data_IF_053801395760
#
_entry.id   IF_053801395760
#
_cell.length_a   1.000
_cell.length_b   1.000
_cell.length_c   1.000
_cell.angle_alpha   90.00
_cell.angle_beta   90.00
_cell.angle_gamma   90.00
#
_symmetry.space_group_name_H-M   'P 1'
#
loop_
_entity.id
_entity.type
_entity.pdbx_description
1 polymer ?
#
# COMPACT_ATOMS: atom_id res chain seq x y z
N UNK A 1 -31.42 -27.98 -20.16
CA UNK A 1 -29.97 -28.21 -20.73
C UNK A 1 -29.83 -26.47 -19.75
N UNK A 2 -29.21 -26.76 -18.09
CA UNK A 2 -28.72 -25.75 -17.34
C UNK A 2 -27.54 -25.47 -17.91
N UNK A 3 -27.48 -23.97 -18.21
CA UNK A 3 -26.43 -23.20 -18.23
C UNK A 3 -25.53 -22.95 -16.95
N UNK A 4 -24.30 -23.90 -16.73
CA UNK A 4 -23.51 -23.79 -16.09
C UNK A 4 -22.56 -22.37 -15.72
N UNK A 5 -23.41 -20.98 -14.93
CA UNK A 5 -22.68 -20.39 -14.98
C UNK A 5 -21.16 -20.36 -14.74
N UNK A 6 -19.83 -20.12 -15.39
CA UNK A 6 -18.91 -20.15 -15.01
C UNK A 6 -18.45 -19.94 -13.66
N UNK A 7 -17.98 -20.85 -12.55
CA UNK A 7 -17.65 -20.14 -11.49
C UNK A 7 -16.80 -18.70 -11.31
N UNK A 8 -17.50 -17.91 -11.08
CA UNK A 8 -16.70 -16.69 -10.27
C UNK A 8 -15.80 -17.24 -9.66
N UNK A 9 -14.40 -17.29 -9.77
CA UNK A 9 -13.14 -17.60 -8.86
C UNK A 9 -13.07 -16.84 -7.97
N UNK A 10 -13.86 -16.52 -6.44
CA UNK A 10 -13.74 -15.29 -5.69
C UNK A 10 -12.04 -15.28 -5.07
N UNK A 11 -11.77 -13.80 -6.63
CA UNK A 11 -10.38 -13.68 -5.94
C UNK A 11 -10.31 -12.18 -5.17
N UNK A 12 -9.70 -12.37 -4.39
CA UNK A 12 -9.17 -11.89 -3.17
C UNK A 12 -8.94 -10.05 -3.76
N UNK A 13 -9.88 -9.39 -2.65
CA UNK A 13 -10.00 -7.87 -3.42
C UNK A 13 -8.50 -7.44 -2.89
N UNK A 14 -7.81 -6.11 -3.90
CA UNK A 14 -6.50 -5.61 -4.09
C UNK A 14 -6.84 -4.34 -3.00
N UNK A 15 -5.52 -3.99 -2.15
CA UNK A 15 -6.07 -2.82 -1.11
C UNK A 15 -5.28 -2.07 -1.65
N UNK A 16 -4.30 -1.85 -1.91
CA UNK A 16 -2.90 -1.65 -3.05
C UNK A 16 -3.63 -0.24 -4.31
N UNK A 17 -3.25 0.41 -4.07
CA UNK A 17 -3.95 1.80 -4.98
C UNK A 17 -2.68 2.68 -5.34
N UNK A 18 -2.85 2.98 -6.60
CA UNK A 18 -2.08 4.20 -7.01
C UNK A 18 -2.75 5.39 -7.15
N UNK A 19 -4.51 5.95 -6.57
CA UNK A 19 -4.91 6.78 -6.57
C UNK A 19 -5.35 7.53 -7.86
N UNK A 20 -5.21 7.08 -8.81
CA UNK A 20 -5.16 7.58 -10.24
C UNK A 20 -6.77 8.44 -10.47
N UNK A 21 -7.69 7.88 -10.17
CA UNK A 21 -9.22 8.80 -9.97
C UNK A 21 -9.65 8.88 -9.01
N UNK A 22 -10.11 10.08 -8.94
CA UNK A 22 -10.76 11.01 -7.59
C UNK A 22 -12.07 10.47 -7.56
N UNK A 23 -12.63 10.04 -6.41
CA UNK A 23 -14.11 9.72 -6.11
C UNK A 23 -15.43 11.00 -6.40
N UNK A 24 -15.92 10.53 -7.33
CA UNK A 24 -16.93 11.48 -7.56
C UNK A 24 -18.66 11.17 -6.73
N UNK A 25 -18.06 10.37 -5.28
CA UNK A 25 -19.17 10.44 -4.60
C UNK A 25 -18.88 11.67 -3.44
N UNK A 26 -20.26 12.38 -3.04
CA UNK A 26 -20.47 13.61 -2.08
C UNK A 26 -20.32 12.73 -1.02
N UNK A 27 -19.75 13.07 0.08
CA UNK A 27 -19.50 12.81 1.43
C UNK A 27 -20.30 13.75 2.19
N UNK A 28 -20.22 13.84 3.62
CA UNK A 28 -20.82 14.59 4.68
C UNK A 28 -19.09 15.01 5.04
N UNK A 29 -19.51 16.93 5.81
CA UNK A 29 -18.36 17.51 5.90
C UNK A 29 -17.80 16.96 7.10
N UNK A 30 -18.51 16.45 8.29
CA UNK A 30 -17.85 15.50 9.19
C UNK A 30 -17.23 14.73 8.82
N UNK A 31 -17.95 14.10 7.93
CA UNK A 31 -16.91 12.66 7.10
C UNK A 31 -15.71 13.17 6.43
N UNK A 32 -15.65 14.15 6.23
CA UNK A 32 -14.39 14.88 5.09
C UNK A 32 -13.49 14.85 6.78
N UNK A 33 -14.20 15.65 7.28
CA UNK A 33 -13.10 16.37 8.57
C UNK A 33 -12.35 15.03 8.82
N UNK A 34 -13.29 13.88 9.31
CA UNK A 34 -12.47 12.97 10.12
C UNK A 34 -11.73 12.55 9.43
N UNK A 35 -11.47 12.11 8.72
CA UNK A 35 -10.68 11.40 6.91
C UNK A 35 -9.71 12.11 7.41
N UNK A 36 -9.68 13.56 6.71
CA UNK A 36 -8.59 14.14 6.95
C UNK A 36 -7.65 14.42 7.97
N UNK A 37 -8.30 13.86 9.03
CA UNK A 37 -7.88 14.14 10.73
C UNK A 37 -6.96 12.92 10.58
N UNK A 38 -7.92 11.60 10.74
CA UNK A 38 -7.32 9.72 10.74
C UNK A 38 -6.26 10.33 10.03
N UNK A 39 -6.24 10.27 8.31
CA UNK A 39 -5.00 10.55 7.76
C UNK A 39 -3.65 11.31 8.02
N UNK A 40 -3.97 12.21 8.40
CA UNK A 40 -3.13 13.26 8.77
C UNK A 40 -2.09 12.80 10.26
N UNK A 41 -2.94 12.24 11.37
CA UNK A 41 -2.11 10.61 11.81
C UNK A 41 -1.40 10.16 11.56
N UNK A 42 -1.77 9.29 10.43
CA UNK A 42 -1.45 8.33 10.09
C UNK A 42 -0.04 8.80 9.55
N UNK A 43 0.10 9.60 8.55
CA UNK A 43 1.03 10.24 7.89
C UNK A 43 2.88 10.89 9.05
N UNK A 44 1.93 11.20 10.02
CA UNK A 44 2.94 11.90 11.05
C UNK A 44 3.33 10.41 11.83
N UNK A 45 2.65 9.41 11.89
CA UNK A 45 3.04 8.39 12.72
C UNK A 45 3.88 7.90 11.48
N UNK A 46 4.12 7.73 10.29
CA UNK A 46 4.96 7.01 9.30
C UNK A 46 6.27 7.96 9.33
N UNK A 47 6.09 9.31 9.34
CA UNK A 47 7.16 10.20 9.48
C UNK A 47 7.88 9.82 10.91
N UNK A 48 7.25 9.78 12.24
CA UNK A 48 7.68 9.65 13.42
C UNK A 48 8.51 8.26 13.55
N UNK A 49 8.12 7.32 12.95
CA UNK A 49 8.38 5.77 12.72
C UNK A 49 9.92 5.97 11.85
N UNK A 50 9.87 6.39 10.32
CA UNK A 50 10.46 6.20 9.57
C UNK A 50 11.92 7.33 10.03
N UNK A 51 11.73 7.97 11.24
CA UNK A 51 13.08 9.16 12.06
C UNK A 51 13.70 8.16 12.90
N UNK A 52 13.14 7.28 13.58
CA UNK A 52 13.35 6.25 14.39
C UNK A 52 13.70 5.20 13.54
N UNK A 53 13.72 4.85 12.95
CA UNK A 53 13.77 3.63 12.10
C UNK A 53 14.06 3.05 10.89
N UNK A 54 15.04 2.65 9.94
CA UNK A 54 15.24 2.21 9.04
C UNK A 54 14.05 1.18 8.37
N UNK A 55 13.56 2.40 6.99
CA UNK A 55 12.43 1.65 6.05
C UNK A 55 12.81 0.18 5.37
N UNK A 56 11.95 -0.56 5.58
CA UNK A 56 11.74 -1.80 4.72
C UNK A 56 12.86 -2.85 6.13
N UNK A 57 13.40 -2.34 7.00
CA UNK A 57 13.83 -3.39 8.26
C UNK A 57 12.39 -4.33 9.15
N UNK A 58 12.57 -4.92 9.62
CA UNK A 58 11.63 -5.62 10.61
C UNK A 58 11.30 -4.95 11.29
N UNK A 59 12.19 -4.44 11.99
CA UNK A 59 11.98 -3.67 13.43
C UNK A 59 11.24 -1.97 12.51
N UNK A 60 10.86 -1.82 11.80
CA UNK A 60 10.69 -0.24 11.35
C UNK A 60 9.03 -1.01 11.17
N UNK A 61 8.76 -2.64 10.77
CA UNK A 61 7.37 -2.98 10.33
C UNK A 61 6.91 -3.29 11.74
N UNK A 62 7.42 -3.94 12.38
CA UNK A 62 6.96 -3.75 13.72
C UNK A 62 6.27 -2.76 14.74
N UNK A 63 7.27 -2.12 14.53
CA UNK A 63 7.06 -0.66 14.76
C UNK A 63 5.75 0.10 14.39
N UNK A 64 5.90 0.28 13.39
CA UNK A 64 4.48 0.90 12.79
C UNK A 64 3.26 0.23 12.18
N UNK A 65 3.49 -1.04 12.65
CA UNK A 65 2.22 -1.84 12.72
C UNK A 65 1.60 -1.51 14.16
N UNK A 66 2.48 -1.41 14.95
CA UNK A 66 2.03 -1.32 16.94
C UNK A 66 1.42 0.29 16.80
N UNK A 67 2.09 1.42 16.58
CA UNK A 67 2.09 2.47 16.56
C UNK A 67 0.42 3.07 15.48
N UNK A 68 0.73 2.49 14.22
CA UNK A 68 -0.95 2.26 13.33
C UNK A 68 -1.85 2.14 14.33
N UNK A 69 -2.13 0.81 14.99
CA UNK A 69 -2.84 0.30 16.01
C UNK A 69 -3.86 1.26 17.11
N UNK A 70 -2.45 2.07 17.35
CA UNK A 70 -3.38 3.08 18.28
C UNK A 70 -3.95 4.56 17.77
N UNK A 71 -4.26 4.32 16.33
CA UNK A 71 -4.46 5.41 16.03
C UNK A 71 -6.37 4.77 15.51
N UNK A 72 -6.43 3.38 16.22
CA UNK A 72 -7.77 2.84 16.02
C UNK A 72 -8.22 2.42 15.02
N UNK A 73 -9.30 2.41 14.60
CA UNK A 73 -9.72 1.56 13.32
C UNK A 73 -9.33 2.30 11.86
N UNK A 74 -9.56 3.46 11.94
CA UNK A 74 -8.80 3.79 11.24
C UNK A 74 -7.12 3.15 10.44
N UNK A 75 -6.36 3.26 11.38
CA UNK A 75 -4.96 2.62 11.44
C UNK A 75 -4.35 1.72 10.74
N UNK A 76 -5.71 0.74 11.43
CA UNK A 76 -5.77 -0.55 10.86
C UNK A 76 -5.51 -1.07 9.54
N UNK A 77 -6.58 -0.07 8.77
CA UNK A 77 -6.84 -0.29 7.32
C UNK A 77 -5.59 -0.29 6.42
N UNK A 78 -4.34 0.37 7.07
CA UNK A 78 -3.07 0.48 6.27
C UNK A 78 -1.98 -0.55 6.50
N UNK A 79 -2.74 -1.65 7.67
CA UNK A 79 -1.89 -2.61 8.44
C UNK A 79 -2.14 -3.84 7.96
N UNK A 80 -3.89 -3.94 7.33
CA UNK A 80 -4.73 -5.37 7.37
C UNK A 80 -4.23 -5.74 5.67
N UNK A 81 -3.16 -6.88 5.36
CA UNK A 81 -3.44 -7.31 4.39
C UNK A 81 -4.83 -8.23 3.34
N UNK A 82 -4.96 -8.49 2.56
CA UNK A 82 -6.27 -8.67 1.68
C UNK A 82 -6.96 -10.11 2.34
N UNK A 83 -5.89 -10.52 3.31
CA UNK A 83 -6.67 -12.28 4.43
C UNK A 83 -7.97 -11.79 5.00
N UNK A 84 -7.55 -9.98 5.45
CA UNK A 84 -9.09 -9.82 6.13
C UNK A 84 -10.11 -8.96 5.48
N UNK A 85 -10.89 -9.61 5.11
CA UNK A 85 -11.96 -9.75 4.55
C UNK A 85 -13.19 -8.36 5.26
N UNK A 86 -13.85 -8.58 6.51
CA UNK A 86 -14.47 -7.95 7.52
C UNK A 86 -14.24 -6.55 6.74
N UNK A 87 -15.40 -5.91 6.13
CA UNK A 87 -15.25 -4.54 6.01
C UNK A 87 -14.34 -3.76 4.40
N UNK A 88 -13.67 -4.83 3.91
CA UNK A 88 -12.33 -4.40 2.93
C UNK A 88 -12.93 -3.14 2.17
N UNK A 89 -14.23 -3.60 1.30
CA UNK A 89 -14.53 -2.64 0.29
C UNK A 89 -14.71 -0.90 1.46
N UNK A 90 -15.44 -0.64 2.06
CA UNK A 90 -15.52 0.30 2.78
C UNK A 90 -13.87 0.91 3.34
N UNK A 91 -13.11 -0.09 3.61
CA UNK A 91 -11.81 0.62 4.64
C UNK A 91 -10.98 1.23 3.01
N UNK A 92 -11.29 0.03 2.01
CA UNK A 92 -10.52 0.67 0.83
C UNK A 92 -11.01 1.79 0.28
N UNK A 93 -12.29 2.23 0.31
CA UNK A 93 -13.41 3.68 0.20
C UNK A 93 -12.46 4.81 1.20
N UNK A 94 -12.81 4.41 2.67
CA UNK A 94 -11.70 5.40 3.13
C UNK A 94 -10.56 5.71 2.95
N UNK A 95 -9.33 4.73 2.77
CA UNK A 95 -7.91 5.26 2.19
C UNK A 95 -8.31 6.03 0.96
N UNK A 96 -8.47 6.16 -0.10
CA UNK A 96 -9.01 6.65 -1.61
C UNK A 96 -9.40 8.01 -1.43
N UNK A 97 -10.96 7.86 -0.30
CA UNK A 97 -11.02 9.51 -0.01
C UNK A 97 -10.52 10.39 1.04
N UNK A 98 -9.43 9.59 2.29
CA UNK A 98 -8.89 10.58 2.73
C UNK A 98 -7.48 10.78 2.29
N UNK A 99 -6.97 9.88 0.99
CA UNK A 99 -5.66 10.44 0.19
C UNK A 99 -6.42 12.10 -0.64
N UNK A 100 -7.19 11.95 -1.23
CA UNK A 100 -7.65 12.88 -2.15
C UNK A 100 -7.80 14.53 -1.59
N UNK A 101 -8.71 14.10 -0.25
CA UNK A 101 -8.94 14.91 0.85
C UNK A 101 -7.67 15.95 1.15
N UNK A 102 -6.69 15.47 1.19
CA UNK A 102 -5.35 15.64 1.95
C UNK A 102 -4.06 16.05 0.63
N UNK A 103 -4.76 15.87 -0.81
CA UNK A 103 -3.98 16.31 -1.75
C UNK A 103 -4.56 17.81 -1.83
N UNK A 104 -5.81 17.94 -2.23
CA UNK A 104 -6.45 19.51 -1.74
C UNK A 104 -5.74 20.43 -0.66
N UNK A 105 -5.15 19.55 0.99
CA UNK A 105 -5.05 20.55 1.51
C UNK A 105 -3.49 20.86 1.45
N UNK A 106 -2.29 19.72 0.84
CA UNK A 106 -1.29 19.86 1.16
C UNK A 106 -0.93 20.30 -0.58
N UNK A 107 -1.22 20.70 -1.68
CA UNK A 107 -1.25 21.45 -2.45
C UNK A 107 -0.35 22.69 -2.52
N UNK A 108 -0.47 23.15 -1.48
CA UNK A 108 -0.41 24.54 -1.31
C UNK A 108 1.03 25.36 -1.47
N UNK A 109 1.85 24.75 -0.87
CA UNK A 109 3.30 24.86 -0.50
C UNK A 109 4.13 23.65 -1.34
N UNK A 110 5.33 24.11 -1.57
CA UNK A 110 6.21 22.98 -2.26
C UNK A 110 6.69 22.32 -1.27
N UNK A 111 6.72 22.61 0.02
CA UNK A 111 7.24 21.64 1.24
C UNK A 111 6.25 21.61 2.27
N UNK A 112 4.82 21.61 1.79
CA UNK A 112 3.73 20.88 2.00
C UNK A 112 3.37 19.52 0.86
N UNK A 113 3.93 19.89 -0.13
CA UNK A 113 3.65 18.96 -1.11
C UNK A 113 5.14 17.74 -1.02
N UNK A 114 5.83 18.47 -1.08
CA UNK A 114 7.07 17.57 -0.41
C UNK A 114 7.07 16.12 0.39
N UNK A 115 6.53 17.28 2.15
CA UNK A 115 6.53 16.42 3.35
C UNK A 115 5.30 15.26 2.49
N UNK A 116 4.17 15.63 2.20
CA UNK A 116 3.00 14.86 1.55
C UNK A 116 3.34 13.19 0.53
N UNK A 117 4.31 13.94 -0.28
CA UNK A 117 4.25 12.69 -1.14
C UNK A 117 5.59 11.75 -0.70
N UNK A 118 6.34 12.34 0.71
CA UNK A 118 7.39 11.71 0.94
C UNK A 118 6.56 10.93 2.02
N UNK A 119 5.67 11.29 3.00
CA UNK A 119 4.71 10.02 3.55
C UNK A 119 3.94 9.11 3.28
N UNK A 120 3.53 9.74 1.65
CA UNK A 120 2.52 8.63 0.83
C UNK A 120 3.23 7.61 0.40
N UNK A 121 4.63 7.74 -0.03
CA UNK A 121 5.50 7.03 -0.92
C UNK A 121 5.97 5.76 0.41
N UNK A 122 6.26 6.16 1.89
CA UNK A 122 6.67 5.40 2.41
C UNK A 122 6.20 4.60 3.31
N UNK A 123 4.26 5.36 3.22
CA UNK A 123 3.31 4.04 3.79
C UNK A 123 2.91 3.26 2.31
N UNK A 124 2.78 3.48 1.25
CA UNK A 124 2.70 2.73 0.30
C UNK A 124 3.99 1.89 0.01
N UNK A 125 5.05 2.26 0.24
CA UNK A 125 6.08 1.19 0.40
C UNK A 125 5.99 -0.19 1.77
N UNK A 126 6.05 0.13 2.47
CA UNK A 126 5.31 -0.37 4.13
C UNK A 126 4.13 -1.36 3.64
N UNK A 127 3.18 -0.95 2.87
CA UNK A 127 1.64 -1.87 2.58
C UNK A 127 1.98 -2.81 1.64
N UNK A 128 3.11 -2.36 0.66
CA UNK A 128 3.26 -2.97 -0.43
C UNK A 128 4.11 -4.48 -0.17
N UNK A 129 5.36 -3.75 1.22
CA UNK A 129 6.00 -5.22 1.67
C UNK A 129 5.00 -5.83 2.45
N UNK A 130 4.26 -5.64 3.49
CA UNK A 130 3.31 -6.23 3.97
C UNK A 130 2.56 -7.37 3.27
N UNK A 131 1.90 -6.75 2.58
CA UNK A 131 0.79 -7.69 1.31
C UNK A 131 2.07 -8.61 0.65
N UNK A 132 2.93 -8.37 0.29
CA UNK A 132 4.19 -9.25 -0.22
C UNK A 132 4.43 -10.18 0.56
N UNK A 133 4.94 -9.82 1.77
CA UNK A 133 5.66 -10.90 2.94
C UNK A 133 4.26 -11.13 3.81
N UNK A 134 3.41 -10.85 4.22
CA UNK A 134 2.41 -11.39 5.42
C UNK A 134 1.18 -11.81 4.76
N UNK A 135 1.09 -12.25 3.90
CA UNK A 135 0.08 -12.55 2.82
C UNK A 135 0.24 -13.96 1.93
N UNK A 136 -0.66 -15.20 2.11
CA UNK A 136 -0.23 -16.37 1.54
C UNK A 136 -0.58 -15.86 -0.20
N UNK A 137 -1.44 -15.07 -0.07
CA UNK A 137 -1.88 -14.78 -1.45
C UNK A 137 -0.93 -13.68 -2.01
N UNK A 138 -0.30 -12.65 -1.55
CA UNK A 138 0.66 -11.72 -1.65
C UNK A 138 1.53 -11.57 -3.19
N UNK A 139 2.49 -12.32 -3.54
CA UNK A 139 2.30 -12.56 -4.78
C UNK A 139 1.67 -12.45 -5.63
N UNK A 140 0.51 -13.32 -5.57
CA UNK A 140 -0.74 -13.30 -6.83
C UNK A 140 -1.24 -12.18 -6.65
N UNK A 141 -1.18 -11.28 -5.81
CA UNK A 141 -2.21 -9.81 -5.33
C UNK A 141 -1.45 -9.20 -5.88
N UNK A 142 0.04 -8.74 -5.39
CA UNK A 142 1.22 -8.16 -6.13
C UNK A 142 1.53 -8.35 -7.81
N UNK A 143 1.06 -9.12 -8.36
CA UNK A 143 1.30 -9.35 -9.86
C UNK A 143 -0.16 -9.00 -10.23
N UNK A 144 -1.27 -9.55 -10.15
CA UNK A 144 -2.30 -8.60 -10.21
C UNK A 144 -2.72 -7.06 -10.26
N UNK A 145 -2.50 -6.49 -9.14
CA UNK A 145 -2.31 -4.94 -8.80
C UNK A 145 -1.51 -4.44 -10.22
N UNK A 146 -0.20 -4.83 -10.64
CA UNK A 146 0.81 -4.63 -11.50
C UNK A 146 0.29 -4.55 -12.81
N UNK A 147 -0.28 -5.90 -12.96
CA UNK A 147 -1.11 -5.94 -14.33
C UNK A 147 -2.12 -4.76 -14.41
N UNK A 148 -2.72 -5.11 -13.53
CA UNK A 148 -4.34 -3.59 -13.57
C UNK A 148 -4.35 -2.33 -13.88
N UNK A 149 -2.60 -1.86 -13.15
CA UNK A 149 -1.86 -0.49 -13.64
C UNK A 149 -1.11 -0.83 -14.62
N UNK A 150 -0.96 -1.58 -15.24
CA UNK A 150 -0.27 -1.50 -16.92
C UNK A 150 1.03 -1.72 -16.70
N UNK A 151 1.87 -2.50 -15.69
CA UNK A 151 2.61 -2.65 -15.24
C UNK A 151 2.86 -4.10 -15.49
N UNK A 152 3.59 -4.37 -17.22
CA UNK A 152 3.61 -5.73 -18.13
C UNK A 152 5.11 -5.90 -17.35
N UNK A 153 4.91 -6.78 -15.88
CA UNK A 153 6.32 -8.14 -15.77
C UNK A 153 5.86 -9.46 -15.88
N UNK A 154 6.86 -9.88 -16.32
CA UNK A 154 7.12 -11.93 -17.02
C UNK A 154 7.95 -12.19 -15.55
N UNK A 155 7.17 -12.91 -14.91
CA UNK A 155 8.48 -13.98 -13.52
C UNK A 155 9.36 -14.60 -14.99
N UNK A 156 10.58 -14.00 -14.54
CA UNK A 156 11.57 -15.27 -15.02
C UNK A 156 11.16 -16.77 -14.93
N UNK A 157 11.66 -17.86 -15.59
CA UNK A 157 11.82 -19.17 -15.29
C UNK A 157 13.17 -19.11 -14.56
N UNK A 158 13.20 -20.40 -13.76
CA UNK A 158 14.33 -20.53 -12.96
C UNK A 158 15.46 -20.61 -13.84
N UNK A 159 15.42 -21.90 -14.65
CA UNK A 159 16.32 -21.75 -15.98
C UNK A 159 17.13 -20.47 -16.24
N UNK A 160 16.32 -19.69 -16.52
CA UNK A 160 16.66 -18.36 -17.33
C UNK A 160 17.03 -18.01 -16.20
N UNK A 161 16.92 -17.69 -14.32
CA UNK A 161 17.41 -16.89 -13.57
C UNK A 161 18.67 -17.62 -13.15
N UNK A 162 18.86 -18.53 -13.24
CA UNK A 162 20.00 -19.66 -13.08
C UNK A 162 21.29 -19.14 -14.09
N UNK A 163 20.61 -18.94 -15.38
CA UNK A 163 21.62 -18.72 -16.79
C UNK A 163 22.01 -16.91 -16.35
N UNK A 164 20.98 -16.28 -15.57
CA UNK A 164 21.76 -15.15 -15.47
C UNK A 164 22.03 -14.60 -14.13
N UNK A 165 22.23 -15.23 -13.31
CA UNK A 165 22.55 -15.53 -11.97
C UNK A 165 23.76 -14.29 -11.79
N UNK A 166 24.80 -14.94 -12.51
CA UNK A 166 26.13 -13.90 -12.47
C UNK A 166 25.67 -12.57 -13.09
N UNK A 167 25.21 -12.67 -13.82
CA UNK A 167 25.00 -10.63 -14.48
C UNK A 167 23.97 -9.97 -13.28
N UNK A 168 22.72 -10.97 -12.97
CA UNK A 168 21.82 -10.06 -11.73
C UNK A 168 22.60 -9.89 -10.33
N UNK A 169 23.61 -10.81 -10.12
CA UNK A 169 24.82 -10.30 -9.13
C UNK A 169 25.49 -9.12 -9.32
N UNK A 170 25.99 -8.70 -10.38
CA UNK A 170 26.79 -8.23 -10.55
C UNK A 170 26.16 -6.54 -10.89
N UNK A 171 24.80 -6.65 -11.96
CA UNK A 171 24.22 -5.44 -11.64
C UNK A 171 23.22 -5.03 -10.63
N UNK A 172 23.09 -6.13 -9.33
CA UNK A 172 22.60 -5.47 -8.06
C UNK A 172 23.53 -4.95 -7.00
N UNK A 173 23.17 -3.85 -6.28
CA UNK A 173 24.08 -3.41 -5.40
C UNK A 173 23.76 -4.42 -4.26
N UNK A 174 24.88 -4.78 -3.90
CA UNK A 174 24.81 -5.72 -2.57
C UNK A 174 24.60 -4.92 -1.37
N UNK A 175 23.46 -5.04 -0.47
CA UNK A 175 24.00 -4.64 0.68
C UNK A 175 25.26 -5.08 1.66
N UNK A 176 25.70 -4.70 2.29
CA UNK A 176 27.50 -4.20 3.19
C UNK A 176 28.51 -4.35 2.79
N UNK A 177 28.60 -3.97 1.43
CA UNK A 177 29.85 -3.38 1.02
C UNK A 177 29.89 -1.33 0.83
N UNK A 178 29.99 -1.25 1.98
CA UNK A 178 30.86 0.15 2.31
C UNK A 178 31.30 -0.19 3.55
#
# INVERSE_FOLDING_TARGET
>A
MEFKSPAVSKHKLIRLQFYSCPPSQTIELSELEDYAVHRIRVLKCVETVGQDCIRGTKDYDDKIIAELGKIGGFGKIFTSCSSSLKNAKEDIHKDIISHFILQVAYCRSEDLRRWFVQQEVDLFRFRFLNERNNSVSGPEIISRFLHENHLNFTPISDTERINLQRYLVAGTATTGVD
#
